data_IF_536448162817
#
_entry.id   IF_536448162817
#
_cell.length_a   1.000
_cell.length_b   1.000
_cell.length_c   1.000
_cell.angle_alpha   90.00
_cell.angle_beta   90.00
_cell.angle_gamma   90.00
#
_symmetry.space_group_name_H-M   'P 1'
#
loop_
_entity.id
_entity.type
_entity.pdbx_description
1 polymer ?
#
# COMPACT_ATOMS: atom_id res chain seq x y z
N UNK A 1 0.31 -23.65 -7.29
CA UNK A 1 0.29 -21.72 -7.82
C UNK A 1 1.66 -21.13 -7.83
N UNK A 2 1.79 -20.32 -8.83
CA UNK A 2 3.35 -20.24 -9.28
C UNK A 2 4.15 -18.78 -7.73
N UNK A 3 3.78 -18.97 -6.35
CA UNK A 3 4.00 -18.16 -5.37
C UNK A 3 5.99 -18.69 -5.16
N UNK A 4 6.28 -17.50 -4.96
CA UNK A 4 7.44 -17.64 -4.32
C UNK A 4 8.25 -16.55 -3.33
N UNK A 5 8.87 -17.16 -2.54
CA UNK A 5 9.59 -16.47 -1.49
C UNK A 5 10.60 -15.49 -2.12
N UNK A 6 10.93 -14.52 -1.98
CA UNK A 6 11.76 -13.54 -2.61
C UNK A 6 12.41 -12.48 -1.39
N UNK A 7 13.80 -12.22 -1.75
CA UNK A 7 14.38 -11.41 -0.54
C UNK A 7 14.44 -9.52 -1.21
N UNK A 8 13.42 -8.95 -1.08
CA UNK A 8 13.81 -7.45 -1.79
C UNK A 8 14.07 -6.70 -0.18
N UNK A 9 14.59 -5.37 -1.04
CA UNK A 9 15.58 -4.20 -0.12
C UNK A 9 13.92 -3.58 0.76
N UNK A 10 14.26 -3.59 2.07
CA UNK A 10 13.13 -2.59 2.60
C UNK A 10 12.70 -1.57 2.28
N UNK A 11 11.71 -0.72 1.74
CA UNK A 11 11.25 0.86 1.25
C UNK A 11 11.54 1.52 1.98
N UNK A 12 11.89 1.34 3.58
CA UNK A 12 12.82 2.18 4.21
C UNK A 12 13.93 2.27 4.26
N UNK A 13 14.78 1.64 3.49
CA UNK A 13 16.13 1.64 3.51
C UNK A 13 16.72 2.22 2.58
N UNK A 14 17.82 3.79 3.79
CA UNK A 14 18.08 4.98 2.81
C UNK A 14 18.94 4.46 1.93
N UNK A 15 19.20 5.21 1.06
CA UNK A 15 20.64 5.74 -0.45
C UNK A 15 21.56 5.29 0.00
N UNK A 16 22.41 4.61 -0.89
CA UNK A 16 23.98 4.68 -0.56
C UNK A 16 24.78 3.44 0.35
N UNK A 17 24.21 2.45 1.05
CA UNK A 17 23.90 1.46 1.43
C UNK A 17 24.65 0.26 -0.02
N UNK A 18 25.74 -0.51 0.77
CA UNK A 18 25.85 -1.38 -0.96
C UNK A 18 24.73 -2.74 -0.40
N UNK A 19 24.46 -2.78 -1.64
CA UNK A 19 22.66 -4.12 -1.27
C UNK A 19 23.10 -5.42 -0.89
N UNK A 20 24.24 -5.78 -0.69
CA UNK A 20 24.97 -6.97 0.24
C UNK A 20 24.69 -6.15 1.92
N UNK A 21 24.35 -4.89 2.33
CA UNK A 21 24.47 -4.73 3.72
C UNK A 21 22.79 -4.05 3.91
N UNK A 22 22.18 -3.85 2.89
CA UNK A 22 21.19 -3.25 3.09
C UNK A 22 19.79 -4.48 3.87
N UNK A 23 19.19 -3.39 4.40
CA UNK A 23 18.20 -4.38 5.10
C UNK A 23 17.34 -5.20 4.29
N UNK A 24 17.10 -6.49 4.30
CA UNK A 24 16.19 -6.84 2.85
C UNK A 24 14.57 -7.50 4.04
N UNK A 25 13.27 -7.66 3.33
CA UNK A 25 12.61 -8.49 3.87
C UNK A 25 11.97 -9.50 2.81
N UNK A 26 11.69 -10.12 3.13
CA UNK A 26 11.27 -11.69 2.48
C UNK A 26 9.59 -11.30 2.18
N UNK A 27 9.19 -11.33 1.05
CA UNK A 27 7.66 -10.83 0.58
C UNK A 27 7.25 -12.26 -0.01
N UNK A 28 6.15 -12.36 -0.42
CA UNK A 28 5.53 -13.09 -1.03
C UNK A 28 5.13 -12.73 -2.54
N UNK A 29 5.66 -13.40 -3.49
CA UNK A 29 5.70 -12.77 -4.80
C UNK A 29 4.60 -13.81 -5.43
N UNK A 30 3.70 -13.98 -6.51
CA UNK A 30 2.82 -14.15 -7.47
C UNK A 30 3.36 -13.92 -8.86
N UNK A 31 4.41 -15.22 -9.12
CA UNK A 31 4.73 -15.00 -10.17
C UNK A 31 4.19 -15.01 -12.02
N UNK A 32 3.08 -16.30 -11.66
CA UNK A 32 2.13 -16.79 -12.50
C UNK A 32 0.30 -16.78 -12.00
N UNK A 33 0.22 -16.06 -12.56
CA UNK A 33 -1.38 -16.12 -12.20
C UNK A 33 -1.90 -16.44 -13.21
N UNK A 34 -2.19 -18.01 -13.64
CA UNK A 34 -2.78 -18.21 -14.84
C UNK A 34 -3.83 -17.88 -15.42
N UNK A 35 -4.78 -17.86 -15.11
CA UNK A 35 -6.13 -16.39 -15.40
C UNK A 35 -5.64 -15.65 -15.70
N UNK A 36 -4.97 -15.00 -15.56
CA UNK A 36 -5.38 -13.21 -15.50
C UNK A 36 -4.23 -13.39 -16.47
N UNK A 37 -2.87 -14.32 -16.34
CA UNK A 37 -1.54 -13.75 -17.53
C UNK A 37 -2.71 -14.95 -18.79
N UNK A 38 -2.88 -15.70 -19.01
CA UNK A 38 -2.99 -16.36 -20.02
C UNK A 38 -4.43 -14.91 -21.06
N UNK A 39 -5.32 -14.52 -20.44
CA UNK A 39 -5.78 -13.36 -21.09
C UNK A 39 -5.15 -12.19 -21.48
N UNK A 40 -4.52 -11.70 -20.68
CA UNK A 40 -3.11 -10.51 -20.75
C UNK A 40 -2.19 -10.91 -22.27
N UNK A 41 -1.81 -12.61 -22.21
CA UNK A 41 -0.98 -13.08 -22.97
C UNK A 41 -1.79 -13.43 -24.74
N UNK A 42 -2.98 -13.70 -24.36
CA UNK A 42 -3.57 -13.76 -25.64
C UNK A 42 -3.75 -12.24 -26.56
N UNK A 43 -4.51 -11.20 -25.63
CA UNK A 43 -4.90 -9.78 -25.84
C UNK A 43 -3.26 -9.08 -26.50
N UNK A 44 -2.16 -9.27 -25.84
CA UNK A 44 -1.14 -8.21 -25.98
C UNK A 44 0.27 -8.74 -25.88
N UNK A 45 -0.16 -10.29 -26.06
CA UNK A 45 1.35 -11.23 -26.42
C UNK A 45 2.31 -11.10 -25.75
N UNK A 46 3.71 -11.00 -25.80
CA UNK A 46 4.42 -11.59 -24.65
C UNK A 46 5.25 -10.49 -23.52
N UNK A 47 5.10 -9.25 -24.39
CA UNK A 47 5.74 -8.50 -23.95
C UNK A 47 4.32 -7.40 -22.82
N UNK A 48 3.31 -7.55 -23.72
CA UNK A 48 2.47 -7.22 -22.22
C UNK A 48 1.82 -7.95 -21.02
N UNK A 49 1.96 -9.18 -21.42
CA UNK A 49 2.08 -10.26 -20.26
C UNK A 49 3.72 -9.85 -19.36
N UNK A 50 4.63 -9.87 -20.00
CA UNK A 50 5.85 -9.17 -18.87
C UNK A 50 5.77 -7.83 -18.26
N UNK A 51 4.97 -6.78 -18.64
CA UNK A 51 4.71 -5.85 -18.04
C UNK A 51 2.94 -6.23 -16.86
N UNK A 52 2.49 -6.34 -17.13
CA UNK A 52 1.36 -6.86 -15.97
C UNK A 52 2.07 -8.05 -14.87
N UNK A 53 2.88 -8.76 -15.03
CA UNK A 53 3.41 -9.20 -14.35
C UNK A 53 4.71 -8.63 -13.71
N UNK A 54 4.95 -7.38 -14.33
CA UNK A 54 6.24 -6.27 -13.82
C UNK A 54 5.26 -5.78 -12.48
N UNK A 55 4.32 -5.14 -13.06
CA UNK A 55 3.44 -4.35 -12.45
C UNK A 55 2.56 -4.56 -11.25
N UNK A 56 2.16 -6.31 -10.94
CA UNK A 56 1.81 -7.23 -10.22
C UNK A 56 2.93 -7.18 -8.94
N UNK A 57 4.37 -7.83 -9.16
CA UNK A 57 5.16 -8.16 -9.05
C UNK A 57 5.52 -7.18 -7.69
N UNK A 58 5.83 -5.64 -8.67
CA UNK A 58 6.33 -4.22 -8.07
C UNK A 58 5.34 -3.99 -6.74
N UNK A 59 3.87 -4.38 -7.10
CA UNK A 59 2.75 -3.81 -6.17
C UNK A 59 2.72 -4.83 -5.20
N UNK A 60 3.10 -6.12 -5.44
CA UNK A 60 3.06 -7.09 -4.20
C UNK A 60 4.33 -7.21 -3.02
N UNK A 61 5.38 -6.86 -4.14
CA UNK A 61 6.81 -5.78 -2.77
C UNK A 61 6.21 -4.59 -2.34
N UNK A 62 5.64 -3.71 -2.58
CA UNK A 62 5.27 -2.73 -1.96
C UNK A 62 4.68 -2.78 -0.87
N UNK A 63 3.18 -3.54 -1.04
CA UNK A 63 2.47 -3.91 -0.27
C UNK A 63 2.93 -4.52 1.25
N UNK A 64 3.75 -5.09 0.80
CA UNK A 64 4.47 -6.11 2.18
C UNK A 64 6.18 -5.11 2.25
N UNK A 65 6.00 -3.64 1.95
CA UNK A 65 7.23 -3.16 2.74
C UNK A 65 8.54 -3.00 1.72
N UNK A 66 8.85 -4.26 0.52
CA UNK A 66 9.75 -4.33 0.28
C UNK A 66 9.57 -3.20 -1.29
N UNK A 67 10.87 -3.33 -1.65
CA UNK A 67 11.11 -3.06 -3.14
C UNK A 67 12.24 -3.76 -3.79
N UNK A 68 11.71 -4.21 -5.39
CA UNK A 68 12.70 -4.91 -6.46
C UNK A 68 13.19 -4.23 -6.79
N UNK A 69 14.45 -3.94 -7.80
CA UNK A 69 15.18 -3.29 -8.17
C UNK A 69 15.02 -4.21 -9.57
N UNK A 70 15.50 -3.33 -11.06
CA UNK A 70 15.48 -3.73 -12.02
C UNK A 70 16.19 -5.17 -12.71
N UNK A 71 17.57 -5.28 -11.76
CA UNK A 71 17.88 -6.64 -11.80
C UNK A 71 17.01 -7.59 -11.13
N UNK A 72 16.62 -7.49 -10.14
CA UNK A 72 15.41 -8.54 -9.19
C UNK A 72 14.50 -8.70 -10.10
N UNK A 73 14.14 -7.90 -10.80
CA UNK A 73 12.75 -8.02 -11.85
C UNK A 73 13.01 -8.46 -13.09
N UNK A 74 14.65 -8.27 -13.75
CA UNK A 74 15.17 -8.91 -14.75
C UNK A 74 15.04 -10.55 -14.95
N UNK A 75 15.51 -11.09 -13.40
CA UNK A 75 15.88 -12.02 -12.93
C UNK A 75 14.35 -13.01 -13.13
N UNK A 76 13.62 -12.15 -12.45
CA UNK A 76 12.44 -13.19 -11.97
C UNK A 76 11.31 -13.22 -13.43
N UNK A 77 11.66 -12.21 -14.24
CA UNK A 77 10.58 -12.19 -15.27
C UNK A 77 11.62 -12.50 -16.84
N UNK A 78 12.73 -13.10 -16.38
CA UNK A 78 13.73 -13.89 -17.62
C UNK A 78 14.08 -13.08 -18.19
N UNK A 79 14.48 -11.64 -18.32
CA UNK A 79 14.48 -10.75 -19.12
C UNK A 79 15.72 -9.73 -18.84
N UNK A 80 16.23 -8.54 -19.51
CA UNK A 80 17.31 -7.84 -19.14
C UNK A 80 16.87 -6.83 -18.71
N UNK A 81 17.35 -6.02 -17.72
CA UNK A 81 16.99 -4.42 -17.01
C UNK A 81 16.81 -3.67 -17.96
N UNK A 82 17.73 -3.78 -18.72
CA UNK A 82 17.14 -2.43 -20.38
C UNK A 82 15.40 -3.03 -20.83
N UNK A 83 15.53 -4.17 -20.70
CA UNK A 83 13.85 -4.24 -21.14
C UNK A 83 12.73 -3.98 -19.73
N UNK A 84 13.36 -4.25 -18.55
CA UNK A 84 12.24 -3.83 -17.13
C UNK A 84 12.60 -2.58 -17.22
N UNK A 85 13.43 -1.68 -17.80
CA UNK A 85 13.67 0.22 -17.52
C UNK A 85 12.56 0.35 -19.01
N UNK A 86 12.18 -0.04 -19.94
CA UNK A 86 11.44 0.47 -21.26
C UNK A 86 10.20 0.14 -20.77
N UNK A 87 9.46 -1.30 -20.04
CA UNK A 87 8.58 -1.42 -19.64
C UNK A 87 8.09 -0.85 -18.63
N UNK A 88 8.94 -0.13 -17.66
CA UNK A 88 8.94 0.42 -16.41
C UNK A 88 8.38 2.27 -17.55
N UNK A 89 8.94 2.73 -18.17
CA UNK A 89 9.03 3.66 -18.45
C UNK A 89 7.26 3.69 -19.77
N UNK A 90 7.23 2.58 -20.10
CA UNK A 90 5.78 2.76 -20.59
C UNK A 90 4.74 2.41 -20.04
N UNK A 91 4.45 1.67 -18.87
CA UNK A 91 3.44 1.63 -18.08
C UNK A 91 3.06 3.08 -17.07
N UNK A 92 4.15 3.47 -16.99
CA UNK A 92 4.20 4.89 -16.30
C UNK A 92 3.44 6.09 -17.76
N UNK A 93 4.22 5.73 -18.81
CA UNK A 93 3.22 6.66 -19.45
C UNK A 93 1.57 6.27 -19.90
N UNK A 94 1.27 4.74 -19.79
CA UNK A 94 0.26 4.59 -19.38
C UNK A 94 -0.72 5.14 -18.00
N UNK A 95 0.22 5.72 -17.57
CA UNK A 95 -0.51 6.49 -16.09
C UNK A 95 -0.47 5.83 -15.10
N UNK A 96 0.06 4.14 -14.61
CA UNK A 96 0.32 2.96 -14.10
C UNK A 96 1.62 3.98 -13.01
N UNK A 97 1.66 3.93 -11.63
CA UNK A 97 2.62 4.61 -10.96
C UNK A 97 3.51 2.88 -10.52
N UNK A 98 4.41 2.48 -11.25
CA UNK A 98 5.53 1.74 -10.54
C UNK A 98 6.43 1.89 -9.45
N UNK A 99 6.52 1.63 -8.52
CA UNK A 99 7.69 1.95 -7.58
C UNK A 99 8.68 0.82 -7.84
N UNK A 100 9.84 0.92 -7.93
CA UNK A 100 10.82 0.16 -8.20
C UNK A 100 11.87 0.61 -6.87
N UNK A 101 12.80 -0.45 -7.15
CA UNK A 101 14.05 0.76 -5.75
C UNK A 101 14.42 1.37 -6.05
N UNK A 102 14.98 1.24 -7.39
CA UNK A 102 15.46 2.42 -8.78
C UNK A 102 14.39 3.83 -8.42
N UNK A 103 13.60 3.66 -8.46
CA UNK A 103 12.25 5.14 -9.08
C UNK A 103 12.33 5.67 -7.38
N UNK A 104 11.82 4.51 -6.60
CA UNK A 104 11.75 4.99 -5.21
C UNK A 104 13.47 6.64 -4.52
N UNK A 105 13.95 5.95 -4.59
CA UNK A 105 15.72 6.60 -4.60
C UNK A 105 15.43 8.07 -5.15
N UNK A 106 15.14 7.46 -6.33
CA UNK A 106 15.47 9.04 -7.26
C UNK A 106 14.15 10.13 -7.37
N UNK A 107 13.04 9.56 -6.53
CA UNK A 107 11.86 10.41 -6.05
C UNK A 107 12.28 11.31 -4.96
N UNK A 108 13.83 11.02 -4.49
CA UNK A 108 13.96 12.20 -3.18
C UNK A 108 12.98 12.33 -2.15
N UNK A 109 13.46 13.55 -1.36
CA UNK A 109 12.41 13.53 -0.03
C UNK A 109 11.21 14.21 0.01
N UNK A 110 10.48 13.98 -1.57
CA UNK A 110 9.20 14.29 -1.88
C UNK A 110 7.98 13.33 -1.26
N UNK A 111 6.85 13.77 -1.33
CA UNK A 111 5.30 13.00 -1.01
C UNK A 111 6.02 11.46 -0.85
N UNK A 112 5.77 10.70 0.33
CA UNK A 112 5.88 9.09 -0.01
C UNK A 112 4.45 9.14 -0.99
N UNK A 113 4.56 7.80 -1.33
CA UNK A 113 3.36 7.28 -2.27
C UNK A 113 1.93 6.63 -1.58
N UNK A 114 2.35 6.31 -0.85
CA UNK A 114 1.36 6.44 0.52
C UNK A 114 0.81 7.65 0.74
N UNK A 115 0.85 8.85 0.50
CA UNK A 115 0.39 10.25 1.16
C UNK A 115 0.11 10.35 -0.54
N UNK A 116 0.59 10.48 -1.39
CA UNK A 116 0.01 11.03 -2.89
C UNK A 116 -1.54 9.85 -3.16
N UNK A 117 -1.51 8.30 -2.65
CA UNK A 117 -2.66 7.74 -2.29
C UNK A 117 -3.90 8.78 -2.07
N UNK A 118 -3.87 9.04 -0.45
CA UNK A 118 -4.41 9.17 0.25
C UNK A 118 -5.20 10.94 -0.12
N UNK A 119 -4.22 11.59 -0.84
CA UNK A 119 -4.51 12.80 -1.59
C UNK A 119 -5.48 12.78 -2.77
N UNK A 120 -5.18 11.37 -3.77
CA UNK A 120 -5.67 11.53 -4.56
C UNK A 120 -7.48 10.66 -3.91
N UNK A 121 -7.62 10.15 -3.05
CA UNK A 121 -9.07 10.06 -2.30
C UNK A 121 -9.99 11.05 -1.73
N UNK A 122 -8.73 11.88 -0.64
CA UNK A 122 -9.52 13.41 -0.47
C UNK A 122 -9.47 14.77 -1.93
N UNK A 123 -9.11 14.15 -2.84
CA UNK A 123 -9.57 15.11 -4.49
C UNK A 123 -10.75 14.46 -4.83
N UNK A 124 -11.86 13.19 -4.30
CA UNK A 124 -12.85 12.79 -5.09
C UNK A 124 -12.47 11.83 -5.80
N UNK A 125 -11.43 10.84 -5.64
CA UNK A 125 -11.06 9.91 -6.74
C UNK A 125 -12.13 9.07 -6.40
N UNK A 126 -12.73 7.81 -6.66
CA UNK A 126 -12.73 6.77 -6.47
C UNK A 126 -11.96 5.73 -6.18
N UNK A 127 -12.35 4.54 -5.21
CA UNK A 127 -11.55 3.62 -5.29
C UNK A 127 -10.77 2.75 -6.26
N UNK A 128 -11.41 2.54 -7.44
CA UNK A 128 -11.28 1.74 -8.59
C UNK A 128 -10.19 2.37 -9.54
N UNK A 129 -10.30 4.41 -9.85
CA UNK A 129 -9.63 4.98 -10.06
C UNK A 129 -8.01 5.39 -9.61
N UNK A 130 -7.85 4.98 -8.54
CA UNK A 130 -7.19 5.62 -7.23
C UNK A 130 -6.42 4.14 -7.63
N UNK A 131 -6.38 3.04 -7.80
CA UNK A 131 -5.88 1.52 -8.03
C UNK A 131 -5.46 1.76 -9.73
N UNK A 132 -5.86 2.26 -10.47
CA UNK A 132 -5.82 2.00 -11.69
C UNK A 132 -4.94 2.42 -12.13
N UNK A 133 -4.60 4.34 -11.26
CA UNK A 133 -3.84 5.12 -11.68
C UNK A 133 -2.46 4.87 -10.71
N UNK A 134 -2.84 4.40 -9.38
CA UNK A 134 -1.57 4.21 -8.51
C UNK A 134 -0.84 2.51 -8.07
N UNK A 135 -1.79 1.80 -9.34
CA UNK A 135 -1.30 0.81 -9.18
C UNK A 135 -1.18 0.08 -7.77
N UNK A 136 -2.31 0.60 -6.97
CA UNK A 136 -2.60 -0.32 -5.65
C UNK A 136 -3.88 -0.75 -5.62
N UNK A 137 -4.08 -2.28 -4.66
CA UNK A 137 -5.38 -2.61 -4.18
C UNK A 137 -5.91 -1.96 -3.51
N UNK A 138 -7.28 -2.04 -4.08
CA UNK A 138 -8.22 -1.12 -2.79
C UNK A 138 -8.15 -1.51 -1.39
N UNK A 139 -7.65 -2.61 -1.13
CA UNK A 139 -7.24 -2.68 0.44
C UNK A 139 -6.23 -1.86 1.06
N UNK A 140 -4.99 -1.90 -0.13
CA UNK A 140 -3.84 -1.06 0.26
C UNK A 140 -4.23 0.24 0.27
N UNK A 141 -5.16 0.65 0.07
CA UNK A 141 -5.79 2.03 -0.36
C UNK A 141 -6.52 2.42 1.34
N UNK A 142 -7.47 1.48 1.70
CA UNK A 142 -7.70 1.26 2.83
C UNK A 142 -7.40 1.17 3.63
N UNK A 143 -6.33 0.42 3.67
CA UNK A 143 -5.12 0.92 4.82
C UNK A 143 -4.38 1.68 5.10
N UNK A 144 -3.99 2.63 3.92
CA UNK A 144 -3.11 3.74 4.38
C UNK A 144 -4.25 4.95 4.56
N UNK A 145 -5.96 4.66 4.19
CA UNK A 145 -6.80 5.57 4.91
C UNK A 145 -6.92 5.10 6.42
N UNK A 146 -6.82 3.89 6.74
CA UNK A 146 -6.94 3.95 8.17
C UNK A 146 -5.67 4.60 8.86
N UNK A 147 -4.32 3.83 8.40
CA UNK A 147 -3.24 4.79 9.17
C UNK A 147 -3.74 6.10 9.55
N UNK A 148 -4.25 6.96 8.20
CA UNK A 148 -4.35 8.53 7.74
C UNK A 148 -5.13 8.82 8.86
N UNK A 149 -6.52 8.35 8.94
CA UNK A 149 -7.47 8.40 10.26
C UNK A 149 -6.77 8.41 11.35
N UNK A 150 -6.19 7.37 12.07
CA UNK A 150 -5.80 7.22 13.05
C UNK A 150 -4.81 8.51 13.68
N UNK A 151 -3.85 8.80 12.45
CA UNK A 151 -3.16 9.83 12.65
C UNK A 151 -3.65 11.61 12.85
N UNK A 152 -5.09 11.50 12.22
CA UNK A 152 -5.78 12.82 12.14
C UNK A 152 -6.29 13.18 12.91
N UNK A 153 -6.64 11.94 13.64
CA UNK A 153 -7.94 11.42 14.90
C UNK A 153 -6.76 12.10 16.31
N UNK A 154 -6.01 11.76 16.31
CA UNK A 154 -5.03 11.82 17.73
C UNK A 154 -3.99 13.19 17.42
N UNK A 155 -4.07 13.92 16.19
CA UNK A 155 -3.85 15.11 16.12
C UNK A 155 -5.19 16.23 16.36
N UNK A 156 -6.57 16.05 16.45
CA UNK A 156 -7.46 16.70 16.68
C UNK A 156 -7.54 16.54 18.01
N UNK A 157 -7.26 15.19 19.04
CA UNK A 157 -6.54 15.14 20.46
C UNK A 157 -5.30 15.65 20.57
N UNK A 158 -5.03 16.77 20.05
CA UNK A 158 -3.60 17.94 20.32
C UNK A 158 -2.69 16.40 21.12
N UNK A 159 -2.54 15.75 20.59
CA UNK A 159 -1.54 14.97 21.12
C UNK A 159 -0.30 15.25 20.06
N UNK A 160 1.11 15.52 20.41
CA UNK A 160 2.22 16.22 20.03
C UNK A 160 2.98 14.67 18.73
N UNK A 161 3.44 15.48 17.81
CA UNK A 161 3.65 14.35 16.93
C UNK A 161 4.75 13.30 17.20
N UNK A 162 5.74 13.43 18.03
CA UNK A 162 6.16 12.55 18.49
C UNK A 162 5.31 11.16 19.59
N UNK A 163 4.39 11.46 20.01
CA UNK A 163 3.24 10.81 20.49
C UNK A 163 2.76 10.05 20.00
N UNK A 164 2.51 10.76 18.69
CA UNK A 164 1.49 9.88 17.45
C UNK A 164 2.07 9.34 16.70
N UNK A 165 3.81 9.34 16.27
CA UNK A 165 4.58 8.74 16.02
C UNK A 165 4.57 6.96 16.50
N UNK A 166 4.71 7.01 18.10
CA UNK A 166 4.72 5.99 19.07
C UNK A 166 3.62 5.12 18.76
N UNK A 167 2.27 6.60 19.03
CA UNK A 167 0.98 5.56 19.41
C UNK A 167 0.61 4.50 17.68
N UNK A 168 0.99 5.44 16.83
CA UNK A 168 0.51 4.81 15.11
C UNK A 168 1.59 3.52 14.82
N UNK A 169 2.90 3.66 15.29
CA UNK A 169 4.26 3.12 14.87
C UNK A 169 4.54 3.45 13.77
N UNK A 170 4.12 4.41 13.15
CA UNK A 170 4.86 4.97 12.21
C UNK A 170 5.57 5.56 11.84
N UNK A 171 6.65 5.94 11.12
CA UNK A 171 8.08 6.30 11.24
C UNK A 171 7.89 8.21 10.88
N UNK A 172 8.29 8.69 11.52
CA UNK A 172 8.33 10.19 12.06
C UNK A 172 7.83 11.33 10.04
N UNK A 173 8.47 10.85 9.46
CA UNK A 173 7.75 11.08 8.04
C UNK A 173 6.44 10.75 7.85
N UNK A 174 6.20 9.48 7.98
CA UNK A 174 4.80 9.54 7.26
C UNK A 174 4.03 10.16 8.25
N UNK A 175 4.07 10.19 9.26
CA UNK A 175 3.45 11.43 10.47
C UNK A 175 3.41 12.50 9.93
N UNK A 176 5.05 13.38 9.25
CA UNK A 176 4.82 14.78 8.43
C UNK A 176 3.78 15.00 8.24
N UNK A 177 3.85 13.98 7.01
CA UNK A 177 3.30 14.11 5.66
C UNK A 177 1.89 14.20 6.06
N UNK A 178 1.09 13.02 6.62
CA UNK A 178 0.01 13.38 6.57
C UNK A 178 -0.65 14.24 7.91
N UNK A 179 0.34 14.52 8.51
CA UNK A 179 -0.03 16.15 9.24
C UNK A 179 -0.08 16.94 8.69
N UNK A 180 0.35 17.55 7.51
CA UNK A 180 0.58 18.64 6.66
C UNK A 180 -0.86 18.07 5.55
N UNK A 181 -0.92 16.96 4.63
CA UNK A 181 -2.30 16.65 4.33
C UNK A 181 -3.71 17.20 5.22
N UNK A 182 -3.72 16.58 6.47
CA UNK A 182 -4.50 17.16 7.51
C UNK A 182 -4.57 18.31 7.22
N UNK A 183 -4.00 19.07 7.85
CA UNK A 183 -3.79 20.48 8.08
C UNK A 183 -4.37 21.20 7.00
N UNK A 184 -4.00 20.94 5.84
CA UNK A 184 -4.04 21.31 4.40
C UNK A 184 -5.97 21.39 4.14
N UNK A 185 -6.22 19.95 4.01
CA UNK A 185 -7.73 19.66 3.51
C UNK A 185 -8.64 20.02 5.09
N UNK A 186 -8.33 20.20 6.07
CA UNK A 186 -9.29 20.81 7.00
C UNK A 186 -9.00 22.20 7.10
N UNK A 187 -8.26 22.85 6.57
CA UNK A 187 -8.55 24.38 6.31
C UNK A 187 -9.32 24.61 4.85
N UNK A 188 -9.67 23.49 3.92
CA UNK A 188 -10.67 23.63 2.90
C UNK A 188 -11.86 23.31 3.09
N UNK A 189 -12.06 22.94 4.68
CA UNK A 189 -13.17 22.13 4.76
C UNK A 189 -14.10 21.14 4.12
N UNK A 190 -12.91 19.99 3.77
CA UNK A 190 -13.29 19.03 2.69
C UNK A 190 -14.49 18.23 3.36
N UNK A 191 -15.05 17.75 2.31
CA UNK A 191 -16.48 16.82 2.77
C UNK A 191 -15.71 15.35 3.03
N UNK A 192 -14.59 14.87 1.82
CA UNK A 192 -14.04 13.33 2.63
C UNK A 192 -13.92 13.19 3.57
N UNK A 193 -12.97 14.44 3.90
CA UNK A 193 -11.91 14.70 5.26
C UNK A 193 -12.84 14.44 6.99
N UNK A 194 -14.23 14.89 6.56
CA UNK A 194 -15.04 15.32 7.71
C UNK A 194 -15.57 13.76 7.85
N UNK A 195 -16.26 13.12 6.79
CA UNK A 195 -16.31 11.82 6.77
C UNK A 195 -16.09 10.71 7.00
N UNK A 196 -14.26 11.11 7.09
CA UNK A 196 -13.38 9.87 7.60
C UNK A 196 -13.27 10.13 8.91
N UNK A 197 -13.75 11.13 9.73
CA UNK A 197 -13.28 11.71 10.97
C UNK A 197 -14.65 11.78 11.63
N UNK A 198 -15.87 11.38 10.95
CA UNK A 198 -17.14 11.01 12.10
C UNK A 198 -17.52 10.23 12.25
N UNK A 199 -17.65 9.56 13.44
CA UNK A 199 -18.19 8.35 14.38
C UNK A 199 -19.26 7.81 13.25
N UNK A 200 -19.00 6.58 12.54
CA UNK A 200 -19.87 5.92 12.23
C UNK A 200 -21.14 5.30 13.49
N UNK A 201 -22.15 5.67 13.30
CA UNK A 201 -22.84 4.84 14.57
C UNK A 201 -22.26 3.71 14.39
N UNK A 202 -22.33 2.43 14.91
CA UNK A 202 -22.05 0.90 15.33
C UNK A 202 -23.27 0.48 14.33
N UNK A 203 -23.16 -0.35 13.56
CA UNK A 203 -23.83 -1.16 12.71
C UNK A 203 -24.78 -2.06 13.04
N UNK A 204 -26.13 -1.94 13.07
CA UNK A 204 -26.55 -3.16 13.93
C UNK A 204 -26.50 -4.41 13.64
N UNK A 205 -25.43 -4.70 13.02
CA UNK A 205 -24.91 -6.05 13.43
C UNK A 205 -24.29 -6.56 14.17
N UNK A 206 -23.40 -5.24 15.19
CA UNK A 206 -22.72 -5.16 16.16
C UNK A 206 -23.60 -5.79 17.23
N UNK A 207 -24.65 -5.48 17.48
CA UNK A 207 -25.87 -6.15 18.44
C UNK A 207 -26.06 -7.50 17.97
N UNK A 208 -25.73 -7.89 17.46
CA UNK A 208 -26.46 -9.61 17.49
C UNK A 208 -25.13 -10.69 18.39
N UNK A 209 -24.11 -10.02 18.85
CA UNK A 209 -23.34 -11.05 18.94
C UNK A 209 -22.67 -10.84 20.41
N UNK A 210 -23.88 -9.97 21.28
CA UNK A 210 -23.96 -9.79 23.06
C UNK A 210 -25.28 -10.90 23.69
N UNK A 211 -25.89 -11.20 22.54
CA UNK A 211 -26.84 -12.28 23.11
C UNK A 211 -26.63 -13.69 24.26
N UNK A 212 -26.27 -13.48 24.76
CA UNK A 212 -26.25 -14.33 26.73
C UNK A 212 -26.47 -15.88 26.10
N UNK A 213 -25.19 -16.33 26.06
CA UNK A 213 -24.93 -17.70 26.38
C UNK A 213 -25.14 -17.39 28.19
N UNK A 214 -26.40 -17.86 28.74
CA UNK A 214 -26.83 -18.15 30.42
C UNK A 214 -26.02 -19.32 30.24
N UNK A 215 -24.39 -19.47 31.00
CA UNK A 215 -24.86 -21.15 31.51
C UNK A 215 -25.30 -21.56 32.86
N UNK A 216 -26.37 -22.36 32.23
CA UNK A 216 -26.83 -23.01 33.20
C UNK A 216 -25.77 -23.93 34.25
N UNK A 217 -25.66 -23.99 34.94
CA UNK A 217 -23.94 -24.53 35.93
C UNK A 217 -24.68 -24.53 37.11
N UNK A 218 -25.45 -25.32 37.46
CA UNK A 218 -25.29 -26.63 39.12
C UNK A 218 -26.18 -26.01 40.25
N UNK A 219 -26.77 -27.33 40.32
CA UNK A 219 -27.18 -27.98 41.58
C UNK A 219 -28.47 -29.09 41.70
N UNK A 220 -28.27 -29.94 42.19
CA UNK A 220 -29.06 -30.83 43.40
C UNK A 220 -28.69 -32.45 42.95
N UNK A 221 -27.90 -32.95 44.00
CA UNK A 221 -27.92 -33.86 44.97
C UNK A 221 -29.28 -35.10 44.40
N UNK A 222 -29.43 -36.39 43.69
CA UNK A 222 -29.25 -37.55 45.13
C UNK A 222 -28.26 -38.66 44.14
#
# INVERSE_FOLDING_TARGET
SGQLAYEGISADEPAGKHIRIARKKTVRLKLYDINSDLEVLAEFGTAGLRRHRLARLTRQAYEQEALLSYEDLALLLTTSASTIKRDVQQLNREGKFIITRGSKLDMGPGLSHKTIIIDYYLKGYSFTEIEHITNHSERSVKRYLSDFIQIASLKKQDFKQNQIRLIAQKSMRIVQEYLELFKCYSAQNNERLNLLLSPSPPSDDAKKKSGNESLSGGKQDE
#
